data_IF_550797280430
#
_entry.id   IF_550797280430
#
_cell.length_a   1.000
_cell.length_b   1.000
_cell.length_c   1.000
_cell.angle_alpha   90.00
_cell.angle_beta   90.00
_cell.angle_gamma   90.00
#
_symmetry.space_group_name_H-M   'P 1'
#
loop_
_entity.id
_entity.type
_entity.pdbx_description
1 polymer ?
#
# COMPACT_ATOMS: atom_id res chain seq x y z
N UNK A 1 14.56 -7.09 17.03
CA UNK A 1 14.46 -7.89 15.65
C UNK A 1 13.02 -8.07 14.78
N UNK A 2 13.56 -7.49 13.17
CA UNK A 2 12.14 -6.82 12.39
C UNK A 2 12.17 -8.16 11.87
N UNK A 3 10.67 -8.41 11.15
CA UNK A 3 10.42 -9.47 10.66
C UNK A 3 10.71 -8.89 9.17
N UNK A 4 11.66 -10.49 8.41
CA UNK A 4 11.50 -10.55 7.35
C UNK A 4 10.16 -10.22 6.45
N UNK A 5 10.38 -9.69 5.28
CA UNK A 5 8.87 -9.64 4.12
C UNK A 5 8.76 -11.01 3.93
N UNK A 6 9.67 -12.14 3.80
CA UNK A 6 8.92 -13.68 3.65
C UNK A 6 8.05 -13.84 5.20
N UNK A 7 8.45 -13.45 6.29
CA UNK A 7 8.11 -14.02 7.41
C UNK A 7 6.44 -13.18 7.86
N UNK A 8 6.96 -11.98 7.20
CA UNK A 8 5.42 -11.23 7.51
C UNK A 8 4.38 -11.85 6.26
N UNK A 9 4.48 -12.48 5.04
CA UNK A 9 3.77 -13.00 4.32
C UNK A 9 3.05 -13.91 4.50
N UNK A 10 4.21 -15.03 5.34
CA UNK A 10 3.66 -16.73 5.78
C UNK A 10 2.81 -16.18 7.13
N UNK A 11 2.99 -15.18 8.05
CA UNK A 11 2.00 -14.60 9.36
C UNK A 11 0.68 -14.42 8.42
N UNK A 12 0.69 -13.70 7.74
CA UNK A 12 -0.18 -13.08 6.75
C UNK A 12 -1.05 -14.21 6.19
N UNK A 13 -0.93 -15.06 5.32
CA UNK A 13 -1.39 -16.25 4.81
C UNK A 13 -2.16 -16.82 6.16
N UNK A 14 -1.09 -17.81 7.18
CA UNK A 14 -1.39 -18.26 8.16
C UNK A 14 -2.59 -17.68 8.98
N UNK A 15 -3.01 -16.20 9.29
CA UNK A 15 -4.28 -15.47 9.56
C UNK A 15 -4.98 -15.81 8.35
N UNK A 16 -4.72 -15.69 7.39
CA UNK A 16 -5.76 -15.45 6.25
C UNK A 16 -6.50 -17.21 6.60
N UNK A 17 -5.42 -18.70 6.51
CA UNK A 17 -6.52 -19.43 6.71
C UNK A 17 -7.29 -19.81 8.11
N UNK A 18 -6.57 -19.15 9.04
CA UNK A 18 -7.80 -19.38 10.29
C UNK A 18 -9.05 -18.95 10.40
N UNK A 19 -8.90 -17.93 9.03
CA UNK A 19 -10.34 -16.72 9.00
C UNK A 19 -11.74 -18.02 8.49
N UNK A 20 -12.69 -18.21 9.30
CA UNK A 20 -13.75 -19.01 8.44
C UNK A 20 -14.70 -18.39 7.88
N UNK A 21 -14.79 -16.92 7.66
CA UNK A 21 -15.36 -15.61 6.89
C UNK A 21 -14.46 -16.45 5.39
N UNK A 22 -13.22 -16.85 5.07
CA UNK A 22 -12.94 -17.41 4.17
C UNK A 22 -13.26 -18.73 3.34
N UNK A 23 -13.85 -19.61 4.41
CA UNK A 23 -14.19 -20.67 4.00
C UNK A 23 -15.30 -20.61 2.79
N UNK A 24 -16.41 -19.46 2.87
CA UNK A 24 -17.74 -19.67 1.88
C UNK A 24 -17.07 -19.10 0.53
N UNK A 25 -17.08 -20.19 -0.75
CA UNK A 25 -17.02 -19.10 -2.14
C UNK A 25 -17.38 -17.71 -1.96
N UNK A 26 -18.27 -17.34 -1.81
CA UNK A 26 -18.94 -15.82 -1.62
C UNK A 26 -17.61 -14.94 -1.10
N UNK A 27 -17.59 -15.59 -0.15
CA UNK A 27 -16.35 -14.62 0.74
C UNK A 27 -15.13 -14.59 -0.29
N UNK A 28 -14.87 -15.46 -0.77
CA UNK A 28 -13.66 -15.57 -1.68
C UNK A 28 -13.69 -14.68 -2.96
N UNK A 29 -14.95 -14.68 -4.21
CA UNK A 29 -15.04 -13.62 -4.59
C UNK A 29 -15.57 -12.19 -4.46
N UNK A 30 -15.71 -12.07 -3.15
CA UNK A 30 -15.75 -10.49 -2.80
C UNK A 30 -14.34 -10.47 -2.04
N UNK A 31 -13.79 -10.83 -1.73
CA UNK A 31 -12.59 -10.40 -1.18
C UNK A 31 -11.51 -10.33 -2.94
N UNK A 32 -11.55 -11.07 -3.92
CA UNK A 32 -11.48 -10.92 -4.65
C UNK A 32 -12.04 -9.56 -5.82
N UNK A 33 -12.57 -9.67 -5.58
CA UNK A 33 -13.32 -8.01 -6.31
C UNK A 33 -12.50 -6.94 -5.70
N UNK A 34 -12.76 -7.30 -3.96
CA UNK A 34 -12.05 -6.12 -3.65
C UNK A 34 -10.39 -5.77 -3.67
N UNK A 35 -10.10 -6.55 -3.63
CA UNK A 35 -8.17 -6.70 -4.42
C UNK A 35 -8.21 -5.92 -5.84
N UNK A 36 -9.39 -6.32 -6.87
CA UNK A 36 -8.70 -5.54 -7.71
C UNK A 36 -9.07 -4.67 -7.51
N UNK A 37 -10.33 -3.91 -6.96
CA UNK A 37 -10.54 -2.52 -6.96
C UNK A 37 -9.56 -1.79 -5.85
N UNK A 38 -7.93 -2.31 -5.49
CA UNK A 38 -7.28 -1.60 -4.49
C UNK A 38 -5.97 -1.57 -5.94
N UNK A 39 -6.04 -1.99 -6.91
CA UNK A 39 -5.07 -1.40 -7.65
C UNK A 39 -5.60 -0.13 -8.62
N UNK A 40 -4.41 0.10 -9.21
CA UNK A 40 -4.67 1.54 -10.05
C UNK A 40 -5.21 1.00 -11.91
N UNK A 41 -6.40 1.33 -12.16
CA UNK A 41 -6.96 1.30 -13.42
C UNK A 41 -6.39 2.25 -14.62
N UNK A 42 -5.53 3.05 -14.04
CA UNK A 42 -4.86 4.11 -14.67
C UNK A 42 -3.21 4.36 -13.90
N UNK A 43 -2.34 4.62 -14.89
CA UNK A 43 -0.99 4.81 -14.52
C UNK A 43 -1.29 6.09 -13.70
N UNK A 44 -0.35 6.40 -12.53
CA UNK A 44 -0.03 7.26 -11.55
C UNK A 44 -1.43 7.81 -11.26
N UNK A 45 -2.75 6.51 -11.14
CA UNK A 45 -4.06 6.93 -10.07
C UNK A 45 -3.58 7.35 -8.65
N UNK A 46 -4.17 8.05 -8.40
CA UNK A 46 -4.41 9.00 -6.82
C UNK A 46 -4.93 7.73 -5.81
N UNK A 47 -3.79 7.37 -4.98
CA UNK A 47 -4.22 6.41 -3.60
C UNK A 47 -5.98 6.66 -3.18
N UNK A 48 -6.13 7.95 -2.94
CA UNK A 48 -7.39 8.45 -2.31
C UNK A 48 -8.63 8.27 -3.34
N UNK A 49 -8.22 7.85 -4.72
CA UNK A 49 -9.12 7.98 -5.46
C UNK A 49 -9.55 6.59 -5.99
N UNK A 50 -10.43 5.98 -4.87
CA UNK A 50 -10.76 4.66 -5.01
C UNK A 50 -12.25 4.56 -4.68
N UNK A 51 -13.28 5.44 -4.81
CA UNK A 51 -14.89 5.30 -4.29
C UNK A 51 -15.72 3.70 -4.33
N UNK A 52 -14.85 3.18 -5.76
CA UNK A 52 -15.12 1.79 -6.04
C UNK A 52 -15.18 1.17 -4.63
N UNK A 53 -13.89 1.05 -4.24
CA UNK A 53 -13.27 0.13 -2.94
C UNK A 53 -14.47 0.77 -1.87
N UNK A 54 -14.61 1.75 -1.79
CA UNK A 54 -14.62 2.64 -0.38
C UNK A 54 -16.45 2.18 -0.14
N UNK A 55 -17.01 2.26 -1.51
CA UNK A 55 -18.58 1.53 -1.22
C UNK A 55 -18.70 0.34 -1.13
N UNK A 56 -17.53 -0.97 -1.55
CA UNK A 56 -17.68 -2.00 -1.80
C UNK A 56 -17.79 -2.17 -0.57
N UNK A 57 -16.16 -1.75 0.37
CA UNK A 57 -16.13 -1.90 1.45
C UNK A 57 -17.33 -1.36 3.07
N UNK A 58 -18.06 -0.76 2.41
CA UNK A 58 -19.67 -0.25 3.23
C UNK A 58 -20.58 -1.48 2.77
N UNK A 59 -20.41 -1.71 1.73
CA UNK A 59 -22.22 -2.25 1.59
C UNK A 59 -21.82 -3.99 1.64
N UNK A 60 -20.61 -4.74 0.81
CA UNK A 60 -20.28 -5.96 1.17
C UNK A 60 -20.59 -6.57 2.69
N UNK A 61 -19.95 -5.99 3.81
CA UNK A 61 -20.36 -6.72 4.83
C UNK A 61 -21.60 -7.29 5.56
N UNK A 62 -23.04 -6.17 4.95
CA UNK A 62 -24.10 -6.67 5.10
C UNK A 62 -25.07 -7.81 4.69
N UNK A 63 -24.06 -7.88 3.12
CA UNK A 63 -24.34 -8.82 2.23
C UNK A 63 -23.77 -10.26 2.92
N UNK A 64 -22.63 -10.29 3.63
CA UNK A 64 -21.67 -11.58 3.94
C UNK A 64 -22.44 -11.49 5.54
N UNK A 65 -22.91 -11.16 5.76
CA UNK A 65 -23.36 -11.36 7.48
C UNK A 65 -21.79 -10.52 8.52
N UNK A 66 -21.03 -10.47 7.38
CA UNK A 66 -19.52 -9.62 8.78
C UNK A 66 -19.56 -8.23 9.03
N UNK A 67 -18.40 -7.81 9.54
CA UNK A 67 -18.10 -6.37 10.05
C UNK A 67 -17.61 -5.81 8.72
N UNK A 68 -17.67 -4.57 9.10
CA UNK A 68 -16.46 -3.36 8.05
C UNK A 68 -15.09 -4.12 8.19
N UNK A 69 -14.91 -3.81 9.95
CA UNK A 69 -13.54 -3.94 10.08
C UNK A 69 -12.81 -5.31 9.94
N UNK A 70 -13.47 -6.44 9.97
CA UNK A 70 -12.96 -7.95 9.74
C UNK A 70 -12.85 -7.89 8.13
N UNK A 71 -13.97 -7.54 7.30
CA UNK A 71 -13.72 -7.55 5.98
C UNK A 71 -12.26 -6.63 5.57
N UNK A 72 -12.15 -5.74 6.12
CA UNK A 72 -11.16 -4.52 5.60
C UNK A 72 -9.72 -5.56 6.36
N UNK A 73 -9.99 -6.37 7.52
CA UNK A 73 -8.92 -7.23 8.21
C UNK A 73 -8.37 -7.71 7.04
N UNK A 74 -9.30 -8.44 6.40
CA UNK A 74 -8.78 -9.78 5.40
C UNK A 74 -8.49 -9.37 3.91
N UNK A 75 -8.99 -8.10 3.43
CA UNK A 75 -8.27 -7.55 2.34
C UNK A 75 -6.72 -7.20 2.81
N UNK A 76 -6.53 -6.25 4.29
CA UNK A 76 -5.37 -6.33 4.08
C UNK A 76 -3.85 -7.26 4.23
N UNK A 77 -4.92 -8.65 5.44
CA UNK A 77 -3.83 -9.21 5.33
C UNK A 77 -3.45 -10.03 3.51
N UNK A 78 -4.33 -10.20 2.91
CA UNK A 78 -4.73 -10.84 1.47
C UNK A 78 -3.35 -9.98 0.60
N UNK A 79 -3.56 -8.73 0.84
CA UNK A 79 -2.66 -7.74 0.17
C UNK A 79 -1.17 -7.94 0.60
N UNK A 80 -1.15 -7.79 1.98
CA UNK A 80 0.15 -8.54 2.81
C UNK A 80 0.95 -9.80 2.10
N UNK A 81 0.28 -10.75 1.97
CA UNK A 81 0.25 -11.92 1.65
C UNK A 81 0.89 -11.91 0.09
N UNK A 82 0.28 -11.19 -0.23
CA UNK A 82 0.45 -11.00 -2.18
C UNK A 82 1.78 -10.06 -2.32
N UNK A 83 1.95 -9.60 -1.40
CA UNK A 83 2.95 -7.62 -1.50
C UNK A 83 4.05 -8.53 -2.08
N UNK A 84 4.59 -7.93 -3.36
CA UNK A 84 6.08 -8.54 -4.14
C UNK A 84 6.45 -6.96 -4.28
N UNK A 85 8.27 -6.74 -3.91
CA UNK A 85 9.25 -5.87 -4.32
C UNK A 85 9.32 -5.44 -5.44
N UNK A 86 8.92 -6.78 -6.37
CA UNK A 86 9.41 -6.98 -7.97
C UNK A 86 8.19 -6.06 -8.68
N UNK A 87 6.76 -6.25 -8.35
CA UNK A 87 5.69 -6.28 -8.80
C UNK A 87 6.02 -4.42 -8.68
N UNK A 88 6.24 -4.14 -8.03
CA UNK A 88 6.00 -2.34 -7.69
C UNK A 88 6.29 -1.92 -9.29
N UNK A 89 5.43 -0.68 -9.54
CA UNK A 89 5.43 -0.12 -11.05
C UNK A 89 7.10 0.47 -11.06
N UNK A 90 8.10 0.32 -10.15
CA UNK A 90 9.42 1.41 -10.40
C UNK A 90 10.43 0.55 -9.57
N UNK A 91 11.88 0.64 -10.29
CA UNK A 91 12.72 -0.46 -9.55
C UNK A 91 13.06 0.60 -8.43
N UNK A 92 13.21 -0.33 -7.21
CA UNK A 92 13.33 0.14 -5.54
C UNK A 92 14.96 0.31 -5.46
N UNK A 93 15.05 0.99 -4.77
CA UNK A 93 16.59 1.47 -4.24
C UNK A 93 16.58 0.45 -2.76
N UNK A 94 17.34 -0.36 -2.33
CA UNK A 94 17.51 -0.41 -0.97
C UNK A 94 17.04 0.15 0.03
N UNK A 95 17.12 1.32 0.12
CA UNK A 95 17.02 1.88 1.20
C UNK A 95 15.36 2.40 1.28
N UNK A 96 14.81 2.10 0.20
CA UNK A 96 13.16 1.83 0.30
C UNK A 96 13.03 0.93 0.72
N UNK A 97 13.10 -0.19 -0.31
CA UNK A 97 12.82 -1.47 0.37
C UNK A 97 13.11 -1.68 1.62
N UNK A 98 13.87 -1.18 2.59
CA UNK A 98 14.06 -1.11 4.02
C UNK A 98 12.70 -0.55 4.57
N UNK A 99 12.33 0.95 4.37
CA UNK A 99 11.43 1.53 4.67
C UNK A 99 9.96 0.76 4.57
N UNK A 100 10.03 -0.34 2.83
CA UNK A 100 8.83 -1.16 3.07
C UNK A 100 8.78 -2.21 4.03
N UNK A 101 9.61 -2.77 4.55
CA UNK A 101 9.52 -3.40 5.71
C UNK A 101 9.21 -2.99 6.72
N UNK A 102 9.54 -1.96 7.18
CA UNK A 102 8.81 -1.22 8.26
C UNK A 102 7.23 -0.73 8.48
N UNK A 103 7.10 -0.31 7.20
CA UNK A 103 5.73 -0.45 6.86
C UNK A 103 4.52 -1.10 7.06
N UNK A 104 5.15 -2.32 6.32
CA UNK A 104 4.50 -3.69 6.72
C UNK A 104 4.58 -4.28 7.52
N UNK A 105 5.22 -4.05 8.55
CA UNK A 105 5.75 -5.16 9.90
C UNK A 105 4.53 -3.82 10.42
N UNK A 106 4.25 -2.65 10.40
CA UNK A 106 3.41 -1.77 11.05
C UNK A 106 2.06 -2.03 10.94
N UNK A 107 1.80 -1.92 9.29
CA UNK A 107 0.25 -2.67 8.85
C UNK A 107 0.00 -3.70 9.51
N UNK A 108 0.87 -5.20 9.18
CA UNK A 108 0.46 -6.62 9.50
C UNK A 108 0.25 -5.98 11.01
N UNK A 109 1.10 -5.21 12.24
CA UNK A 109 0.37 -5.86 13.67
C UNK A 109 -0.58 -4.91 13.97
N UNK A 110 -0.97 -4.07 12.81
CA UNK A 110 -2.06 -3.28 12.90
C UNK A 110 -3.53 -4.05 12.67
N UNK A 111 -3.41 -5.12 11.76
CA UNK A 111 -4.24 -5.88 11.58
C UNK A 111 -4.77 -7.41 11.71
N UNK A 112 -3.35 -8.24 11.90
CA UNK A 112 -3.28 -8.95 12.36
C UNK A 112 -4.19 -9.37 13.75
N UNK A 113 -4.57 -8.14 14.79
CA UNK A 113 -4.96 -8.80 16.26
C UNK A 113 -6.53 -8.57 15.60
N UNK A 114 -7.75 -9.82 15.86
CA UNK A 114 -9.06 -9.49 15.45
C UNK A 114 -9.60 -8.92 16.72
N UNK A 115 -8.73 -8.84 17.81
CA UNK A 115 -9.50 -8.85 19.41
C UNK A 115 -9.12 -7.52 20.03
N UNK A 116 -8.82 -6.51 19.17
CA UNK A 116 -8.59 -5.13 19.88
C UNK A 116 -9.73 -4.10 20.32
N UNK A 117 -9.83 -3.47 21.16
CA UNK A 117 -10.75 -2.89 21.71
C UNK A 117 -10.99 -1.51 21.14
N UNK A 118 -10.32 -1.20 20.30
CA UNK A 118 -10.12 0.12 19.47
C UNK A 118 -9.72 -0.58 18.03
N UNK A 119 -10.87 -1.16 16.88
CA UNK A 119 -10.76 -1.80 16.01
C UNK A 119 -9.90 -0.38 14.75
N UNK A 120 -8.89 -0.93 14.13
CA UNK A 120 -8.78 -0.05 12.81
C UNK A 120 -9.95 0.65 11.96
N UNK A 121 -9.83 1.75 11.64
CA UNK A 121 -10.86 2.40 10.80
C UNK A 121 -10.83 2.43 9.61
N UNK A 122 -11.23 2.34 8.84
CA UNK A 122 -11.36 2.30 7.14
C UNK A 122 -11.28 3.83 7.03
N UNK A 123 -10.35 4.51 7.44
CA UNK A 123 -10.25 6.09 6.55
C UNK A 123 -9.31 6.30 5.67
N UNK A 124 -8.62 8.05 5.86
CA UNK A 124 -7.76 8.21 5.19
C UNK A 124 -5.96 7.13 5.56
N UNK A 125 -6.10 6.70 6.47
CA UNK A 125 -5.08 5.95 6.63
C UNK A 125 -5.05 4.62 6.47
N UNK A 126 -6.45 3.84 6.59
CA UNK A 126 -6.46 2.52 5.38
C UNK A 126 -6.17 3.06 3.79
N UNK A 127 -6.89 3.66 3.63
CA UNK A 127 -6.11 4.05 1.61
C UNK A 127 -4.92 4.18 2.07
N UNK A 128 -3.96 4.56 2.79
CA UNK A 128 -2.54 4.68 2.75
C UNK A 128 -2.01 3.53 3.07
N UNK A 129 -2.64 2.88 3.69
CA UNK A 129 -1.73 1.76 3.98
C UNK A 129 -2.37 0.42 2.49
N UNK A 130 -3.31 0.59 1.90
CA UNK A 130 -3.64 0.16 0.54
C UNK A 130 -3.02 0.40 -0.59
N UNK A 131 -2.39 1.89 -0.65
CA UNK A 131 -1.58 2.88 -1.48
C UNK A 131 -0.26 1.97 -1.09
N UNK A 132 0.54 1.51 0.06
CA UNK A 132 1.74 1.25 0.51
C UNK A 132 1.79 -0.32 -0.22
N UNK A 133 0.42 -1.31 0.04
CA UNK A 133 0.59 -2.52 -0.64
C UNK A 133 0.24 -2.38 -2.18
N UNK A 134 -0.11 -1.22 -2.68
CA UNK A 134 -0.12 -1.41 -4.04
C UNK A 134 0.76 -0.84 -5.08
N UNK A 135 1.74 -0.54 -4.46
CA UNK A 135 2.94 0.52 -4.77
C UNK A 135 2.17 1.99 -5.23
N UNK A 136 1.16 2.28 -5.10
CA UNK A 136 0.77 3.39 -5.64
C UNK A 136 1.35 5.00 -4.21
N UNK A 137 1.57 4.53 -3.12
CA UNK A 137 2.58 5.14 -2.52
C UNK A 137 3.67 4.83 -2.13
N UNK A 138 5.07 5.13 -1.89
CA UNK A 138 6.12 4.46 -1.85
C UNK A 138 6.74 5.23 -0.11
N UNK A 139 7.01 4.26 0.66
CA UNK A 139 7.00 4.54 1.91
C UNK A 139 8.81 5.44 2.08
N UNK A 140 8.83 6.80 2.99
CA UNK A 140 9.70 7.95 2.68
C UNK A 140 10.22 7.80 4.27
N UNK A 141 11.53 7.88 4.62
CA UNK A 141 12.12 8.45 5.63
C UNK A 141 12.48 9.71 5.39
N UNK A 142 12.97 10.69 6.31
CA UNK A 142 12.87 12.36 6.36
C UNK A 142 14.12 13.06 5.51
N UNK A 143 14.24 12.33 4.76
CA UNK A 143 14.39 13.62 3.17
C UNK A 143 13.24 14.35 3.42
N UNK A 144 12.95 15.47 3.71
CA UNK A 144 12.17 16.77 3.97
C UNK A 144 11.91 16.99 2.03
N UNK A 145 10.64 16.62 1.91
CA UNK A 145 10.60 17.14 0.42
C UNK A 145 10.61 19.03 0.71
N UNK A 146 11.35 19.21 0.14
CA UNK A 146 11.52 20.38 0.05
C UNK A 146 10.49 21.31 -0.41
N UNK A 147 9.76 22.46 0.21
CA UNK A 147 8.77 22.61 -0.53
C UNK A 147 9.13 23.04 -1.94
N UNK A 148 8.59 22.80 -3.23
CA UNK A 148 8.65 22.82 -4.42
C UNK A 148 9.22 22.09 -4.79
N UNK A 149 9.83 20.76 -4.81
CA UNK A 149 10.64 19.86 -5.47
C UNK A 149 9.47 18.77 -6.32
N UNK A 150 8.88 19.31 -7.21
CA UNK A 150 8.27 18.48 -8.17
C UNK A 150 9.11 18.17 -9.53
N UNK A 151 10.74 18.35 -9.22
CA UNK A 151 11.72 17.82 -9.75
C UNK A 151 13.07 18.06 -8.89
N UNK A 152 13.58 16.91 -8.68
CA UNK A 152 14.59 17.09 -8.01
C UNK A 152 15.62 17.33 -9.63
N UNK A 153 16.34 18.83 -8.78
CA UNK A 153 17.41 19.43 -9.93
C UNK A 153 18.53 18.43 -10.06
N UNK A 154 18.45 17.65 -8.98
CA UNK A 154 19.70 16.25 -9.19
C UNK A 154 19.61 15.69 -10.36
N UNK A 155 18.49 15.11 -10.76
CA UNK A 155 18.06 13.85 -11.98
C UNK A 155 18.66 14.85 -13.62
N UNK A 156 18.85 16.04 -13.48
CA UNK A 156 19.37 16.68 -14.75
C UNK A 156 21.00 16.83 -14.71
N UNK A 157 21.76 16.76 -13.78
CA UNK A 157 23.01 16.71 -13.37
C UNK A 157 23.47 15.88 -12.80
N UNK A 158 22.97 14.54 -12.19
CA UNK A 158 24.25 13.75 -11.45
C UNK A 158 23.77 12.09 -12.43
N UNK A 159 23.16 11.78 -13.27
CA UNK A 159 23.11 10.57 -14.22
C UNK A 159 22.97 10.70 -15.62
N UNK A 160 22.73 11.98 -16.39
CA UNK A 160 23.03 12.41 -17.48
C UNK A 160 21.88 12.14 -18.88
N UNK A 161 22.09 12.23 -20.25
CA UNK A 161 20.74 12.20 -20.75
C UNK A 161 19.42 11.77 -20.64
N UNK A 162 20.49 10.06 -20.58
CA UNK A 162 19.93 8.63 -20.59
C UNK A 162 18.36 8.69 -19.17
N UNK A 163 18.79 9.29 -18.03
CA UNK A 163 17.46 9.52 -16.85
C UNK A 163 16.81 10.62 -17.21
N UNK A 164 17.06 11.64 -18.00
CA UNK A 164 16.26 12.73 -18.09
C UNK A 164 15.42 11.94 -19.21
N UNK A 165 15.94 11.33 -20.33
CA UNK A 165 14.65 10.94 -21.36
C UNK A 165 13.40 9.98 -20.75
N UNK A 166 14.47 8.96 -19.95
CA UNK A 166 13.04 7.87 -18.92
C UNK A 166 12.32 8.46 -18.40
N UNK A 167 12.72 9.94 -17.62
CA UNK A 167 11.45 11.10 -16.44
C UNK A 167 10.77 11.55 -17.33
N UNK A 168 11.11 12.28 -18.88
CA UNK A 168 10.55 12.29 -19.45
C UNK A 168 9.42 11.86 -20.25
N UNK A 169 9.78 10.76 -20.79
CA UNK A 169 8.80 9.34 -21.39
C UNK A 169 7.66 9.52 -19.99
N UNK A 170 8.56 9.04 -18.89
CA UNK A 170 7.05 8.89 -17.48
C UNK A 170 6.39 9.82 -17.58
N UNK A 171 6.79 11.50 -17.50
CA UNK A 171 5.96 12.34 -17.55
C UNK A 171 4.68 12.47 -18.44
N UNK A 172 4.96 12.04 -19.78
CA UNK A 172 4.47 11.90 -20.99
C UNK A 172 3.05 11.13 -20.60
N UNK A 173 3.90 9.65 -20.13
CA UNK A 173 3.00 8.90 -19.80
C UNK A 173 2.04 8.80 -19.06
N UNK A 174 2.67 10.45 -17.85
CA UNK A 174 1.49 10.41 -17.27
C UNK A 174 0.30 11.42 -17.32
N UNK A 175 0.25 12.08 -18.81
CA UNK A 175 -0.26 13.04 -19.21
C UNK A 175 -0.25 14.69 -18.32
N UNK A 176 1.29 14.77 -18.22
CA UNK A 176 1.76 15.87 -18.14
C UNK A 176 1.89 16.11 -16.41
N UNK A 177 1.97 16.85 -16.06
CA UNK A 177 2.82 17.58 -14.54
C UNK A 177 2.04 16.14 -12.69
N UNK A 178 1.72 15.59 -12.97
CA UNK A 178 0.96 14.18 -12.46
C UNK A 178 2.42 13.40 -11.38
N UNK A 179 1.95 14.14 -10.55
CA UNK A 179 3.25 13.34 -9.38
C UNK A 179 3.23 11.58 -9.63
N UNK A 180 4.44 11.52 -10.09
CA UNK A 180 4.79 10.27 -10.78
C UNK A 180 5.14 9.26 -10.07
N UNK A 181 6.20 10.07 -8.87
CA UNK A 181 5.92 9.22 -7.36
C UNK A 181 5.15 9.53 -6.02
N UNK A 182 4.40 8.99 -5.32
CA UNK A 182 4.05 9.83 -4.16
C UNK A 182 4.49 8.99 -2.81
N UNK A 183 5.14 9.84 -2.43
CA UNK A 183 6.04 9.62 -1.04
C UNK A 183 5.35 9.52 0.17
N UNK A 184 5.19 8.93 1.15
CA UNK A 184 4.38 8.82 2.03
C UNK A 184 4.97 8.47 3.72
N UNK A 185 5.02 8.70 4.76
CA UNK A 185 5.72 9.07 5.86
C UNK A 185 4.87 8.75 6.90
N UNK A 186 4.35 7.62 8.00
CA UNK A 186 3.95 7.74 9.28
C UNK A 186 4.55 8.45 10.06
N UNK A 187 4.20 9.11 10.73
CA UNK A 187 4.73 9.96 12.07
C UNK A 187 4.91 8.58 13.56
N UNK A 188 4.54 7.81 12.92
CA UNK A 188 5.04 6.89 14.23
C UNK A 188 6.06 5.93 13.62
N UNK A 189 6.88 5.84 12.38
CA UNK A 189 7.70 5.72 11.95
C UNK A 189 8.82 6.04 11.89
N UNK A 190 8.40 7.24 12.85
CA UNK A 190 9.56 8.29 13.08
C UNK A 190 10.63 8.19 14.28
N UNK A 191 10.13 7.84 15.21
CA UNK A 191 10.52 7.24 16.62
C UNK A 191 11.21 6.60 16.88
N UNK A 192 11.17 5.92 15.95
CA UNK A 192 12.63 4.71 15.29
C UNK A 192 13.64 4.66 14.87
N UNK A 193 14.27 6.06 14.63
CA UNK A 193 15.32 6.17 13.92
C UNK A 193 16.24 7.28 15.17
N UNK A 194 16.34 7.74 15.99
CA UNK A 194 16.22 8.28 17.16
C UNK A 194 17.27 6.76 18.02
#
# INVERSE_FOLDING_TARGET
>A
MTASLASLQQAAQQQLQVSTLLHSTISSAALQQLQCQCYATAPYQSYNQRSDLLNSVATLPAQFGCSKTELARLLMLSLLAEFSLQQLPLTISSEISDNYQRSLQRIFKLWCSADTASPPETDDKFLKDIGLLTGALLPCTERVVEPFSALQRSLLYSDGIAQAAGFIRELVVAQGNKPVCRLHIHLSEINQLT
#
